data_IF_630115983586
#
_entry.id   IF_630115983586
#
_cell.length_a   1.000
_cell.length_b   1.000
_cell.length_c   1.000
_cell.angle_alpha   90.00
_cell.angle_beta   90.00
_cell.angle_gamma   90.00
#
_symmetry.space_group_name_H-M   'P 1'
#
loop_
_entity.id
_entity.type
_entity.pdbx_description
1 polymer ?
#
# COMPACT_ATOMS: atom_id res chain seq x y z
N UNK A 1 22.35 0.44 -1.01
CA UNK A 1 20.84 0.49 -1.81
C UNK A 1 19.96 0.84 -1.07
N UNK A 2 20.15 1.19 0.57
CA UNK A 2 19.75 1.73 1.50
C UNK A 2 20.21 3.08 1.55
N UNK A 3 21.40 3.83 1.17
CA UNK A 3 21.87 4.80 0.10
C UNK A 3 21.35 5.30 -1.32
N UNK A 4 20.95 4.64 -1.64
CA UNK A 4 19.86 4.77 -2.84
C UNK A 4 18.19 4.67 -2.50
N UNK A 5 17.83 4.55 -1.68
CA UNK A 5 16.45 4.87 -1.23
C UNK A 5 16.60 5.98 -0.05
N UNK A 6 18.19 6.04 0.53
CA UNK A 6 17.99 7.53 1.46
C UNK A 6 18.15 8.67 0.19
N UNK A 7 19.21 8.58 -0.68
CA UNK A 7 19.05 9.48 -1.56
C UNK A 7 18.02 9.51 -2.38
N UNK A 8 17.10 8.88 -3.26
CA UNK A 8 15.51 8.70 -3.13
C UNK A 8 14.37 9.64 -2.84
N UNK A 9 14.20 9.35 -1.42
CA UNK A 9 12.94 9.29 -0.75
C UNK A 9 13.05 10.07 0.83
N UNK A 10 14.35 10.34 0.96
CA UNK A 10 14.58 11.05 2.36
C UNK A 10 13.84 9.96 3.52
N UNK A 11 12.89 9.45 3.79
CA UNK A 11 12.20 8.69 4.74
C UNK A 11 11.80 7.29 3.80
N UNK A 12 11.85 5.85 4.79
CA UNK A 12 11.13 4.80 4.37
C UNK A 12 10.81 3.53 5.62
N UNK A 13 10.19 2.98 5.47
CA UNK A 13 9.81 1.96 6.23
C UNK A 13 10.32 0.48 5.88
N UNK A 14 11.15 0.10 6.69
CA UNK A 14 11.72 -1.75 6.73
C UNK A 14 10.95 -2.70 7.56
N UNK A 15 10.36 -3.48 7.38
CA UNK A 15 9.11 -4.54 8.12
C UNK A 15 10.10 -5.63 8.00
N UNK A 16 10.79 -6.05 9.09
CA UNK A 16 11.80 -7.46 9.27
C UNK A 16 10.73 -8.59 9.89
N UNK A 17 10.48 -9.42 9.22
CA UNK A 17 9.46 -10.02 9.68
C UNK A 17 9.97 -11.57 10.51
N UNK A 18 11.35 -11.57 10.45
CA UNK A 18 11.56 -12.76 11.62
C UNK A 18 11.98 -11.90 13.28
N UNK A 19 12.07 -10.65 13.31
CA UNK A 19 12.51 -9.64 14.23
C UNK A 19 11.15 -9.43 14.71
N UNK A 20 10.03 -9.22 13.92
CA UNK A 20 8.54 -8.82 13.61
C UNK A 20 8.47 -7.32 14.51
N UNK A 21 9.44 -6.51 13.61
CA UNK A 21 9.86 -4.94 13.93
C UNK A 21 9.36 -4.50 12.88
N UNK A 22 9.33 -3.39 12.82
CA UNK A 22 8.78 -2.20 11.66
C UNK A 22 9.63 -1.08 11.77
N UNK A 23 10.91 -0.23 11.35
CA UNK A 23 11.29 0.65 11.61
C UNK A 23 10.83 1.59 10.76
N UNK A 24 10.77 2.93 11.24
CA UNK A 24 10.68 4.42 10.54
C UNK A 24 12.62 4.36 10.10
N UNK A 25 12.91 4.63 8.93
CA UNK A 25 13.92 5.34 9.39
C UNK A 25 13.89 6.42 8.03
N UNK A 26 14.72 8.09 8.01
CA UNK A 26 15.17 8.79 7.99
C UNK A 26 16.82 8.84 7.12
N UNK A 27 16.53 9.16 5.93
CA UNK A 27 18.36 8.32 5.28
C UNK A 27 18.37 6.61 5.96
N UNK A 28 20.38 7.52 6.32
CA UNK A 28 20.90 5.99 7.53
C UNK A 28 20.81 6.07 8.78
N UNK A 29 19.51 7.22 9.34
CA UNK A 29 19.34 6.89 10.62
C UNK A 29 17.78 6.14 10.77
N UNK A 30 17.69 5.10 11.83
CA UNK A 30 16.53 4.99 12.58
C UNK A 30 15.96 5.57 13.01
N UNK A 31 15.00 6.27 12.98
CA UNK A 31 14.40 7.41 13.65
C UNK A 31 13.45 6.62 14.91
N UNK A 32 12.70 5.88 14.39
CA UNK A 32 11.61 4.89 15.32
C UNK A 32 11.45 3.13 15.13
N UNK A 33 11.34 2.35 16.06
CA UNK A 33 11.47 1.01 15.48
C UNK A 33 10.36 0.51 16.41
N UNK A 34 9.05 -0.26 15.93
CA UNK A 34 8.05 -0.51 16.24
C UNK A 34 7.62 -2.35 16.68
N UNK A 35 7.33 -2.84 17.58
CA UNK A 35 6.92 -3.99 17.51
C UNK A 35 5.81 -4.36 16.52
N UNK A 36 5.72 -5.37 15.51
CA UNK A 36 4.66 -5.59 14.72
C UNK A 36 3.54 -7.13 15.07
N UNK A 37 2.49 -7.28 14.73
CA UNK A 37 2.20 -8.40 13.94
C UNK A 37 2.36 -9.12 12.83
N UNK A 38 2.57 -10.11 12.19
CA UNK A 38 3.01 -10.14 11.03
C UNK A 38 2.11 -11.62 10.93
N UNK A 39 2.02 -11.98 9.22
CA UNK A 39 0.87 -12.94 8.77
C UNK A 39 1.20 -14.81 9.16
N UNK A 40 0.56 -15.40 9.55
CA UNK A 40 0.91 -16.84 9.76
C UNK A 40 1.62 -17.13 8.66
N UNK A 41 2.31 -18.82 9.01
CA UNK A 41 2.76 -19.27 7.92
C UNK A 41 2.01 -19.55 6.62
N UNK A 42 0.77 -20.16 7.50
CA UNK A 42 -0.37 -20.40 6.08
C UNK A 42 -0.53 -18.99 5.40
N UNK A 43 -0.48 -18.09 5.82
CA UNK A 43 -0.80 -16.85 5.06
C UNK A 43 -0.36 -15.63 5.18
N UNK A 44 1.08 -15.93 4.94
CA UNK A 44 2.51 -15.19 5.30
C UNK A 44 2.09 -13.56 4.38
N UNK A 45 2.88 -12.34 5.27
CA UNK A 45 3.10 -11.26 4.76
C UNK A 45 3.94 -11.45 3.82
N UNK A 46 4.03 -11.05 2.73
CA UNK A 46 4.82 -11.17 1.42
C UNK A 46 6.04 -10.08 1.95
N UNK A 47 6.93 -10.60 1.06
CA UNK A 47 8.49 -10.12 0.93
C UNK A 47 8.35 -9.57 -0.02
N UNK A 48 9.05 -8.07 -0.23
CA UNK A 48 9.70 -7.09 -1.20
C UNK A 48 9.82 -5.60 -0.97
N UNK A 49 9.67 -4.88 -2.68
CA UNK A 49 9.37 -3.32 -1.92
C UNK A 49 8.11 -3.38 -2.83
N UNK A 50 7.64 -2.49 -1.81
CA UNK A 50 6.57 -1.63 -1.81
C UNK A 50 6.15 -0.15 -1.70
N UNK A 51 4.64 0.21 -1.91
CA UNK A 51 4.95 1.94 -1.14
C UNK A 51 3.62 2.01 -0.42
N UNK A 52 3.48 2.85 0.44
CA UNK A 52 1.87 3.41 0.93
C UNK A 52 0.97 4.26 0.03
N UNK A 53 0.16 3.57 -0.57
CA UNK A 53 -1.04 4.36 -1.23
C UNK A 53 -2.15 4.70 -1.09
N UNK A 54 -2.43 4.17 0.07
CA UNK A 54 -3.45 5.31 1.27
C UNK A 54 -3.56 5.03 2.29
N UNK A 55 -4.03 5.92 3.02
CA UNK A 55 -4.23 6.14 4.04
C UNK A 55 -5.75 6.80 4.88
N UNK A 56 -6.12 5.89 5.52
CA UNK A 56 -7.22 6.16 6.99
C UNK A 56 -7.03 6.59 7.85
N UNK A 57 -7.80 6.95 8.37
CA UNK A 57 -8.03 7.89 9.90
C UNK A 57 -9.25 7.18 10.13
N UNK A 58 -8.60 6.07 11.37
CA UNK A 58 -10.38 5.54 12.41
C UNK A 58 -11.20 4.83 10.95
N UNK A 59 -10.15 3.59 10.47
CA UNK A 59 -11.31 2.84 10.22
C UNK A 59 -12.19 1.80 10.52
N UNK A 60 -11.23 1.37 12.25
CA UNK A 60 -12.51 0.78 13.16
C UNK A 60 -11.91 -0.98 13.41
N UNK A 61 -12.99 -1.13 13.43
CA UNK A 61 -12.85 -2.84 14.03
C UNK A 61 -11.55 -3.75 13.90
N UNK A 62 -10.65 -4.32 13.57
CA UNK A 62 -10.30 -5.17 13.57
C UNK A 62 -8.71 -4.07 13.00
N UNK A 63 -8.94 -3.54 12.38
CA UNK A 63 -7.85 -2.52 11.57
C UNK A 63 -7.69 -1.42 12.70
N UNK A 64 -8.45 -1.23 13.84
CA UNK A 64 -8.08 -0.06 14.56
C UNK A 64 -8.27 1.41 14.01
N UNK A 65 -7.40 2.04 14.59
CA UNK A 65 -7.21 3.52 14.36
C UNK A 65 -6.76 4.02 13.13
N UNK A 66 -5.70 3.50 12.75
CA UNK A 66 -5.22 4.03 11.24
C UNK A 66 -4.46 2.42 10.60
N UNK A 67 -4.93 2.68 9.50
CA UNK A 67 -4.75 2.00 8.32
C UNK A 67 -3.52 2.75 6.97
N UNK A 68 -2.88 2.03 6.67
CA UNK A 68 -1.87 2.35 5.44
C UNK A 68 -2.11 1.29 4.32
N UNK A 69 -2.61 1.37 3.23
CA UNK A 69 -2.63 0.03 2.12
C UNK A 69 -1.16 0.30 1.80
N UNK A 70 -0.94 -0.90 1.03
CA UNK A 70 0.55 -1.18 0.44
C UNK A 70 0.49 -1.58 -0.77
N UNK A 71 1.09 -0.95 -2.17
CA UNK A 71 1.16 -1.43 -3.63
C UNK A 71 1.10 -3.18 -3.91
N UNK A 72 1.17 -4.33 -2.88
CA UNK A 72 1.19 -5.05 -3.08
C UNK A 72 0.14 -5.99 -4.20
N UNK A 73 0.88 -6.96 -5.02
CA UNK A 73 0.31 -7.26 -6.32
C UNK A 73 -0.81 -8.58 -5.51
N UNK A 74 -2.30 -8.34 -6.05
CA UNK A 74 -3.23 -8.78 -5.54
C UNK A 74 -4.31 -8.24 -4.68
N UNK A 75 -3.52 -7.60 -3.57
CA UNK A 75 -4.26 -6.21 -2.96
C UNK A 75 -4.41 -6.80 -1.47
N UNK A 76 -5.15 -6.20 -0.53
CA UNK A 76 -5.18 -6.61 0.39
C UNK A 76 -4.61 -6.82 1.53
N UNK A 77 -3.46 -6.25 1.80
CA UNK A 77 -2.33 -5.78 2.70
C UNK A 77 -1.89 -4.03 2.97
N UNK A 78 -1.48 -3.85 3.87
CA UNK A 78 -1.61 -2.89 5.10
C UNK A 78 -1.10 -2.76 6.50
N UNK A 79 -0.63 -1.47 6.75
CA UNK A 79 -0.13 -1.48 7.57
C UNK A 79 -1.18 -0.92 8.73
N UNK A 80 -1.26 -1.48 9.88
CA UNK A 80 -2.48 -0.79 10.39
C UNK A 80 -2.72 -1.01 12.32
N UNK A 81 -4.02 -0.38 13.00
CA UNK A 81 -3.66 -0.35 14.32
C UNK A 81 -4.43 -2.05 14.83
N UNK A 82 -4.98 -2.66 15.72
CA UNK A 82 -5.41 -3.33 15.98
C UNK A 82 -6.91 -3.18 17.61
N UNK A 83 -7.59 -3.97 17.50
CA UNK A 83 -8.45 -3.70 18.35
C UNK A 83 -7.93 -5.14 18.96
N UNK A 84 -7.23 -5.91 18.70
CA UNK A 84 -7.15 -7.20 19.70
C UNK A 84 -5.33 -6.96 19.92
N UNK A 85 -4.65 -6.08 21.20
CA UNK A 85 -3.33 -5.70 21.36
C UNK A 85 -2.68 -6.71 21.71
N UNK A 86 -2.57 -7.73 22.45
CA UNK A 86 -2.11 -9.12 22.97
C UNK A 86 -1.89 -10.02 21.28
N UNK A 87 -2.38 -9.51 20.04
CA UNK A 87 -2.28 -10.29 18.90
C UNK A 87 -0.52 -9.71 18.29
N UNK A 88 -0.12 -8.36 18.96
CA UNK A 88 1.04 -7.40 18.58
C UNK A 88 1.92 -8.51 18.89
N UNK A 89 3.40 -9.06 17.91
CA UNK A 89 4.55 -9.66 18.41
C UNK A 89 4.13 -11.27 17.95
N UNK A 90 3.09 -11.44 17.54
CA UNK A 90 2.57 -12.99 16.97
C UNK A 90 2.77 -13.29 15.52
N UNK A 91 2.67 -14.60 15.20
CA UNK A 91 1.46 -14.81 13.19
C UNK A 91 0.47 -15.04 13.86
N UNK A 92 -0.35 -13.77 13.70
CA UNK A 92 -1.48 -13.34 13.80
C UNK A 92 -2.50 -13.17 12.71
N UNK A 93 -2.23 -12.87 11.79
CA UNK A 93 -2.49 -11.55 10.75
C UNK A 93 -2.96 -12.93 9.71
N UNK A 94 -4.00 -12.52 8.62
CA UNK A 94 -4.27 -13.63 7.19
C UNK A 94 -2.93 -12.63 6.11
N UNK A 95 -2.15 -11.61 6.91
CA UNK A 95 -0.81 -11.41 6.29
C UNK A 95 -0.70 -9.71 6.37
N UNK A 96 -1.59 -9.01 6.98
CA UNK A 96 -1.55 -7.45 7.50
C UNK A 96 -0.06 -7.50 8.65
N UNK A 97 0.63 -6.15 8.26
CA UNK A 97 0.98 -5.99 9.54
C UNK A 97 0.44 -5.24 10.66
N UNK A 98 0.26 -5.74 11.42
CA UNK A 98 -0.53 -5.24 13.12
C UNK A 98 0.41 -4.45 13.70
N UNK A 99 -0.41 -2.71 14.39
CA UNK A 99 0.43 -2.42 15.60
C UNK A 99 -0.47 -2.23 16.39
N UNK A 100 0.18 -1.68 17.50
CA UNK A 100 -0.38 -1.19 18.65
C UNK A 100 -0.89 0.12 18.16
N UNK A 101 -1.88 0.90 18.79
CA UNK A 101 -2.76 2.06 17.84
C UNK A 101 -1.68 3.06 18.17
N UNK A 102 -1.36 3.05 19.55
CA UNK A 102 -0.56 4.28 19.99
C UNK A 102 0.98 4.57 18.87
N UNK A 103 1.41 3.14 18.99
CA UNK A 103 2.54 2.94 17.76
C UNK A 103 1.94 3.34 16.19
N UNK A 104 0.78 2.92 15.57
CA UNK A 104 0.63 3.27 14.31
C UNK A 104 -0.15 4.78 14.21
N UNK A 105 -0.59 5.54 15.58
CA UNK A 105 -1.15 6.55 15.11
C UNK A 105 0.08 7.79 15.63
N UNK A 106 1.24 7.32 15.81
CA UNK A 106 2.52 7.82 16.28
C UNK A 106 3.46 7.88 15.00
N UNK A 107 3.09 7.04 13.88
CA UNK A 107 4.25 6.62 13.27
C UNK A 107 3.11 7.41 11.32
N UNK A 108 1.75 6.83 11.59
CA UNK A 108 1.09 7.59 10.59
C UNK A 108 1.09 8.98 9.84
N UNK A 109 1.51 10.18 10.51
CA UNK A 109 1.43 11.30 10.03
C UNK A 109 2.74 11.81 9.95
N UNK A 110 4.32 10.50 10.07
CA UNK A 110 5.22 10.64 9.83
C UNK A 110 5.44 9.71 7.72
N UNK A 111 4.67 8.79 7.50
CA UNK A 111 4.89 8.51 6.52
C UNK A 111 3.86 8.98 5.80
N UNK A 112 4.16 9.39 4.56
CA UNK A 112 3.91 9.90 3.27
C UNK A 112 3.20 8.64 2.47
N UNK A 113 1.82 9.42 1.59
CA UNK A 113 1.73 8.35 0.25
C UNK A 113 2.66 8.55 -0.61
N UNK A 114 3.30 7.44 -1.33
CA UNK A 114 4.57 7.25 -2.07
C UNK A 114 5.48 6.68 -0.89
N UNK A 115 5.57 7.01 0.23
CA UNK A 115 6.74 6.79 1.14
C UNK A 115 6.86 4.70 0.71
N UNK A 116 8.61 4.50 0.64
CA UNK A 116 8.59 2.85 0.19
C UNK A 116 8.80 2.62 1.81
N UNK A 117 8.52 1.40 1.37
CA UNK A 117 8.03 0.18 2.05
C UNK A 117 8.74 -1.23 2.03
N UNK A 118 9.71 -1.97 2.33
CA UNK A 118 10.78 -3.07 2.19
C UNK A 118 10.19 -3.84 3.05
N UNK A 119 9.81 -5.02 2.90
CA UNK A 119 9.99 -6.09 3.47
C UNK A 119 10.57 -7.75 3.55
N UNK A 120 11.18 -7.95 4.77
CA UNK A 120 12.54 -9.07 4.63
C UNK A 120 11.34 -9.95 5.36
N UNK A 121 12.63 -11.04 5.13
CA UNK A 121 12.57 -12.42 5.90
C UNK A 121 13.77 -12.80 6.34
N UNK A 122 14.73 -12.65 7.13
CA UNK A 122 15.64 -12.85 8.02
C UNK A 122 16.50 -12.65 8.92
N UNK A 123 17.54 -13.16 9.50
CA UNK A 123 18.51 -12.48 10.32
C UNK A 123 19.50 -11.64 9.68
N UNK A 124 19.02 -10.32 9.14
CA UNK A 124 19.53 -9.05 8.74
C UNK A 124 18.94 -8.10 8.55
N UNK A 125 20.02 -6.95 9.42
CA UNK A 125 20.12 -5.81 9.51
C UNK A 125 20.63 -5.39 8.07
N UNK A 126 21.17 -6.01 7.28
CA UNK A 126 21.79 -6.36 6.01
C UNK A 126 21.07 -6.94 4.60
N UNK A 127 19.90 -7.41 4.52
CA UNK A 127 19.58 -7.96 3.49
C UNK A 127 19.50 -6.96 1.92
N UNK A 128 20.70 -6.68 1.71
CA UNK A 128 20.61 -5.63 0.63
C UNK A 128 21.68 -6.09 -0.71
N UNK A 129 21.14 -7.80 -0.94
CA UNK A 129 22.05 -7.99 -2.30
C UNK A 129 20.85 -8.91 -2.65
N UNK A 130 20.56 -7.88 -4.16
CA UNK A 130 20.11 -8.36 -5.21
C UNK A 130 18.74 -8.43 -5.96
N UNK A 131 18.11 -7.46 -5.44
CA UNK A 131 17.01 -6.91 -6.17
C UNK A 131 17.12 -5.20 -6.62
N UNK A 132 17.40 -4.90 -7.95
CA UNK A 132 17.38 -3.88 -8.70
C UNK A 132 16.00 -3.12 -7.88
N UNK A 133 16.06 -1.96 -7.45
CA UNK A 133 15.50 -1.01 -7.11
C UNK A 133 14.08 -1.29 -8.66
N UNK A 134 12.58 -1.33 -8.55
CA UNK A 134 11.90 -1.35 -9.74
C UNK A 134 12.17 -0.02 -10.41
N UNK A 135 12.86 -0.04 -11.82
CA UNK A 135 13.27 0.82 -12.46
C UNK A 135 11.96 1.39 -12.50
N UNK A 136 11.99 2.79 -12.54
CA UNK A 136 10.95 3.69 -12.85
C UNK A 136 10.97 3.35 -14.09
N UNK A 137 10.59 2.66 -14.84
CA UNK A 137 10.23 2.53 -16.20
C UNK A 137 8.98 3.87 -16.65
N UNK A 138 10.00 4.58 -17.72
CA UNK A 138 9.56 5.91 -18.54
C UNK A 138 8.29 6.16 -18.93
N UNK A 139 7.80 6.08 -18.22
CA UNK A 139 5.49 6.68 -19.12
C UNK A 139 6.05 6.31 -20.35
N UNK A 140 5.17 6.02 -21.62
CA UNK A 140 5.41 5.73 -22.93
C UNK A 140 4.82 7.13 -23.27
N UNK A 141 6.05 8.20 -23.70
CA UNK A 141 5.67 9.24 -24.67
C UNK A 141 4.70 9.02 -26.14
N UNK A 142 3.32 9.55 -26.34
CA UNK A 142 2.86 9.66 -27.45
C UNK A 142 1.77 8.72 -27.19
N UNK A 143 0.68 8.62 -27.86
CA UNK A 143 -0.29 10.07 -28.36
C UNK A 143 -1.56 10.00 -28.23
N UNK A 144 -2.16 11.26 -28.40
CA UNK A 144 -3.65 11.83 -27.67
C UNK A 144 -4.83 10.76 -28.37
N UNK A 145 -5.34 10.51 -26.98
CA UNK A 145 -6.96 10.07 -26.96
C UNK A 145 -6.98 10.25 -25.63
N UNK A 146 -7.97 11.37 -25.62
CA UNK A 146 -9.34 11.80 -24.34
C UNK A 146 -9.27 10.86 -23.20
N UNK A 147 -8.56 9.93 -22.15
CA UNK A 147 -8.47 9.08 -20.74
C UNK A 147 -8.28 10.56 -19.76
N UNK A 148 -9.44 10.51 -18.91
CA UNK A 148 -9.76 11.30 -17.48
C UNK A 148 -9.33 9.79 -16.43
N UNK A 149 -7.96 10.63 -15.72
CA UNK A 149 -8.32 9.86 -14.58
C UNK A 149 -8.78 10.41 -12.89
N UNK A 150 -9.67 9.31 -12.41
CA UNK A 150 -10.25 9.51 -11.57
C UNK A 150 -9.47 8.94 -10.26
N UNK A 151 -9.78 9.80 -8.92
CA UNK A 151 -9.26 9.23 -7.80
C UNK A 151 -10.43 8.94 -6.61
N UNK A 152 -10.98 7.50 -6.64
CA UNK A 152 -11.90 6.84 -5.57
C UNK A 152 -12.06 7.43 -4.34
N UNK A 153 -13.18 8.00 -3.99
CA UNK A 153 -13.55 8.27 -2.95
C UNK A 153 -14.09 7.68 -1.60
N UNK A 154 -13.63 7.71 -0.54
CA UNK A 154 -14.53 6.60 0.41
C UNK A 154 -16.07 6.30 -0.12
N UNK A 155 -16.24 5.37 0.18
CA UNK A 155 -17.52 4.89 -0.08
C UNK A 155 -18.06 4.86 -1.45
N UNK A 156 -17.26 5.03 -2.53
CA UNK A 156 -17.06 5.44 -4.10
C UNK A 156 -17.53 3.64 -4.53
N UNK A 157 -18.15 3.36 -5.02
CA UNK A 157 -17.82 2.02 -6.36
C UNK A 157 -18.26 2.35 -7.41
N UNK A 158 -17.52 1.12 -8.38
CA UNK A 158 -17.17 1.31 -9.66
C UNK A 158 -18.41 1.96 -10.29
N UNK A 159 -19.78 1.19 -9.56
CA UNK A 159 -20.79 1.76 -10.63
C UNK A 159 -21.28 3.09 -9.88
N UNK A 160 -20.98 4.27 -9.28
CA UNK A 160 -21.54 5.04 -8.72
C UNK A 160 -20.23 5.84 -9.49
N UNK A 161 -19.04 5.31 -9.98
CA UNK A 161 -18.13 6.54 -10.52
C UNK A 161 -18.85 6.01 -12.13
N UNK A 162 -18.88 4.99 -12.82
CA UNK A 162 -19.80 4.83 -14.18
C UNK A 162 -20.66 5.88 -14.35
N UNK A 163 -21.78 5.60 -13.30
CA UNK A 163 -22.89 6.70 -13.46
C UNK A 163 -22.18 8.11 -13.45
N UNK A 164 -21.70 8.56 -12.15
CA UNK A 164 -20.98 10.24 -12.11
C UNK A 164 -20.28 10.33 -13.35
N UNK A 165 -19.82 10.03 -14.50
CA UNK A 165 -19.02 9.78 -15.47
C UNK A 165 -19.81 9.66 -16.33
N UNK A 166 -20.70 9.05 -16.73
CA UNK A 166 -21.49 8.70 -17.89
C UNK A 166 -21.06 7.60 -18.89
N UNK A 167 -20.23 6.48 -18.28
CA UNK A 167 -20.05 5.53 -18.98
C UNK A 167 -20.00 4.26 -18.32
N UNK A 168 -19.75 3.32 -19.40
CA UNK A 168 -20.12 2.07 -19.39
C UNK A 168 -19.37 1.27 -18.04
N UNK A 169 -19.55 0.77 -17.32
CA UNK A 169 -19.29 0.20 -16.03
C UNK A 169 -17.93 -0.55 -16.43
N UNK A 170 -17.78 -1.60 -17.86
CA UNK A 170 -17.12 -2.95 -18.37
C UNK A 170 -16.36 -2.10 -18.81
N UNK A 171 -16.38 -0.74 -19.29
CA UNK A 171 -15.49 0.48 -20.11
C UNK A 171 -14.09 0.63 -18.73
N UNK A 172 -14.54 1.13 -18.06
CA UNK A 172 -13.68 1.13 -16.60
C UNK A 172 -12.91 0.01 -16.39
N UNK A 173 -13.74 -1.29 -16.40
CA UNK A 173 -13.05 -2.33 -16.21
C UNK A 173 -11.33 -2.54 -16.72
N UNK A 174 -12.16 -2.36 -18.29
CA UNK A 174 -11.35 -3.23 -19.36
C UNK A 174 -9.87 -2.26 -19.80
N UNK A 175 -10.37 -0.61 -19.46
CA UNK A 175 -9.41 0.54 -19.38
C UNK A 175 -8.47 0.08 -18.00
N UNK A 176 -8.69 -0.34 -16.99
CA UNK A 176 -7.86 -0.78 -15.84
C UNK A 176 -7.83 -2.09 -15.83
N UNK A 177 -7.97 -2.67 -16.57
CA UNK A 177 -7.69 -4.23 -16.41
C UNK A 177 -7.86 -4.98 -15.06
N UNK A 178 -9.09 -4.32 -14.43
CA UNK A 178 -9.58 -4.75 -13.14
C UNK A 178 -10.09 -6.04 -13.14
N UNK A 179 -9.29 -7.10 -12.41
CA UNK A 179 -9.32 -8.84 -12.20
C UNK A 179 -10.99 -8.75 -11.27
N UNK A 180 -11.39 -7.94 -10.75
CA UNK A 180 -12.09 -8.07 -9.62
C UNK A 180 -12.74 -6.44 -9.41
N UNK A 181 -13.89 -5.78 -9.95
CA UNK A 181 -14.92 -4.80 -10.39
C UNK A 181 -15.16 -4.53 -8.82
N UNK A 182 -15.72 -5.35 -7.89
CA UNK A 182 -16.25 -5.07 -6.88
C UNK A 182 -15.20 -4.34 -5.60
N UNK A 183 -13.99 -4.58 -6.29
CA UNK A 183 -12.70 -4.76 -5.09
C UNK A 183 -12.28 -3.17 -5.58
N UNK A 184 -12.62 -1.64 -5.66
CA UNK A 184 -12.25 -0.65 -5.92
C UNK A 184 -11.25 -0.05 -4.36
N UNK A 185 -10.60 0.69 -4.31
CA UNK A 185 -10.37 1.37 -2.80
C UNK A 185 -9.93 2.65 -2.96
N UNK A 186 -10.60 3.59 -2.01
CA UNK A 186 -10.18 4.82 -1.93
C UNK A 186 -8.73 5.53 -2.12
N UNK A 187 -8.72 6.17 -2.77
CA UNK A 187 -7.12 6.76 -3.03
C UNK A 187 -6.76 5.99 -4.70
N UNK A 188 -7.50 5.07 -5.05
CA UNK A 188 -7.11 4.13 -6.13
C UNK A 188 -7.22 4.94 -7.33
N UNK A 189 -6.52 5.07 -8.08
CA UNK A 189 -6.45 6.51 -9.67
C UNK A 189 -6.66 5.65 -10.54
N UNK A 190 -8.39 4.93 -11.14
CA UNK A 190 -8.50 4.96 -12.39
C UNK A 190 -8.35 5.65 -13.04
N UNK A 191 -8.40 4.87 -14.75
CA UNK A 191 -8.91 5.52 -15.91
C UNK A 191 -9.94 5.24 -16.03
N UNK A 192 -10.94 6.49 -16.23
CA UNK A 192 -12.28 6.84 -16.64
C UNK A 192 -12.23 7.01 -18.40
N UNK A 193 -12.84 6.03 -19.68
CA UNK A 193 -12.33 6.49 -20.31
C UNK A 193 -13.68 7.31 -21.14
N UNK A 194 -13.84 7.94 -21.65
CA UNK A 194 -14.69 8.69 -22.58
C UNK A 194 -15.66 7.87 -23.28
N UNK A 195 -16.89 8.73 -22.75
CA UNK A 195 -18.01 7.87 -23.82
C UNK A 195 -17.76 7.88 -25.17
N UNK A 196 -17.90 6.74 -26.23
CA UNK A 196 -17.64 6.66 -27.40
C UNK A 196 -18.61 7.19 -28.07
N UNK A 197 -19.71 8.07 -28.68
CA UNK A 197 -20.80 8.36 -29.46
C UNK A 197 -20.46 7.59 -30.90
N UNK A 198 -20.42 6.58 -30.49
CA UNK A 198 -20.75 5.62 -32.38
C UNK A 198 -22.77 5.86 -32.16
N UNK A 199 -23.20 6.23 -32.96
CA UNK A 199 -24.72 5.92 -33.07
C UNK A 199 -24.91 4.85 -32.90
#
# INVERSE_FOLDING_TARGET
MAEAMTRAYGSYLLINLTTRQLSHLEGNKTIRTYPVGVGKPSTPTPTGSFTVIVKIINPGGVLGTRWMGLSVPGGNYGIHGTNNPPSIGGYVSNGCIRMYNHDVEELFPRVSIGTPVEIISGKGETGLKNNPAPKLEKLPTGSQDGTRKHTVQPGESLWKIAEKYKVNLDAIIQANRLSNPDLIYPGQSIIIPRKNSRG
#
